data_IF_411734543876
#
_entry.id   IF_411734543876
#
_cell.length_a   1.000
_cell.length_b   1.000
_cell.length_c   1.000
_cell.angle_alpha   90.00
_cell.angle_beta   90.00
_cell.angle_gamma   90.00
#
_symmetry.space_group_name_H-M   'P 1'
#
loop_
_entity.id
_entity.type
_entity.pdbx_description
1 polymer ?
#
# COMPACT_ATOMS: atom_id res chain seq x y z
N UNK A 1 -29.37 -0.32 -21.75
CA UNK A 1 -29.02 -1.15 -22.48
C UNK A 1 -29.02 -2.59 -21.74
N UNK A 2 -28.63 -3.12 -22.43
CA UNK A 2 -29.02 -5.25 -22.02
C UNK A 2 -27.50 -5.42 -22.07
N UNK A 3 -26.98 -5.75 -20.88
CA UNK A 3 -25.31 -6.13 -20.74
C UNK A 3 -25.60 -7.77 -21.15
N UNK A 4 -24.33 -7.89 -21.85
CA UNK A 4 -23.93 -9.16 -21.96
C UNK A 4 -24.04 -10.17 -21.07
N UNK A 5 -24.34 -11.09 -21.21
CA UNK A 5 -24.16 -12.34 -19.56
C UNK A 5 -23.01 -12.87 -19.95
N UNK A 6 -22.81 -13.01 -19.05
CA UNK A 6 -21.46 -14.17 -18.38
C UNK A 6 -21.53 -15.18 -17.18
N UNK A 7 -21.52 -16.61 -18.09
CA UNK A 7 -22.10 -17.32 -16.88
C UNK A 7 -20.80 -18.22 -16.30
N UNK A 8 -20.90 -18.32 -15.27
CA UNK A 8 -20.10 -18.53 -14.13
C UNK A 8 -20.07 -19.53 -13.56
N UNK A 9 -19.02 -20.63 -12.82
CA UNK A 9 -19.22 -22.22 -12.63
C UNK A 9 -19.49 -21.91 -11.53
N UNK A 10 -20.07 -23.06 -10.58
CA UNK A 10 -20.63 -23.05 -9.21
C UNK A 10 -19.58 -23.03 -8.11
N UNK A 11 -18.16 -22.89 -8.13
CA UNK A 11 -17.30 -22.56 -7.16
C UNK A 11 -17.16 -21.09 -7.18
N UNK A 12 -17.08 -20.37 -8.58
CA UNK A 12 -16.78 -18.99 -8.45
C UNK A 12 -18.49 -18.52 -8.52
N UNK A 13 -19.33 -18.82 -8.65
CA UNK A 13 -20.58 -17.96 -7.80
C UNK A 13 -20.25 -18.44 -6.36
N UNK A 14 -19.84 -19.42 -5.84
CA UNK A 14 -20.09 -19.37 -4.62
C UNK A 14 -19.53 -18.09 -3.95
N UNK A 15 -18.24 -18.06 -4.27
CA UNK A 15 -17.15 -17.05 -3.86
C UNK A 15 -17.63 -15.52 -4.41
N UNK A 16 -18.12 -15.46 -5.48
CA UNK A 16 -18.81 -14.27 -5.32
C UNK A 16 -20.28 -13.80 -4.82
N UNK A 17 -20.92 -14.48 -4.27
CA UNK A 17 -21.96 -14.88 -3.50
C UNK A 17 -21.16 -14.42 -1.54
N UNK A 18 -20.20 -14.57 -1.32
CA UNK A 18 -18.96 -14.32 -0.59
C UNK A 18 -18.85 -13.13 -0.74
N UNK A 19 -18.85 -12.39 -1.42
CA UNK A 19 -18.10 -10.98 -1.50
C UNK A 19 -16.82 -10.95 -2.60
N UNK A 20 -16.46 -12.19 -2.81
CA UNK A 20 -15.35 -11.91 -3.42
C UNK A 20 -15.29 -11.54 -4.47
N UNK A 21 -14.04 -10.41 -4.83
CA UNK A 21 -14.64 -9.31 -5.63
C UNK A 21 -13.79 -9.57 -7.42
N UNK A 22 -13.33 -10.49 -7.23
CA UNK A 22 -12.41 -11.19 -8.59
C UNK A 22 -12.80 -12.57 -9.49
N UNK A 23 -13.31 -12.33 -10.33
CA UNK A 23 -13.52 -13.68 -11.12
C UNK A 23 -12.24 -14.12 -11.94
N UNK A 24 -11.69 -14.98 -12.13
CA UNK A 24 -10.75 -15.59 -12.79
C UNK A 24 -10.61 -16.21 -14.01
N UNK A 25 -10.10 -16.35 -14.67
CA UNK A 25 -10.33 -16.64 -16.58
C UNK A 25 -10.36 -18.48 -16.54
N UNK A 26 -9.37 -19.11 -15.64
CA UNK A 26 -9.41 -20.80 -15.19
C UNK A 26 -10.16 -21.34 -15.07
N UNK A 27 -12.02 -20.80 -14.78
CA UNK A 27 -13.09 -21.49 -14.97
C UNK A 27 -14.23 -20.82 -15.53
N UNK A 28 -14.03 -19.88 -16.51
CA UNK A 28 -15.19 -19.11 -17.40
C UNK A 28 -15.23 -19.73 -18.78
N UNK A 29 -16.25 -19.73 -19.28
CA UNK A 29 -16.44 -19.96 -20.56
C UNK A 29 -16.74 -18.57 -21.02
N UNK A 30 -15.65 -17.80 -21.98
CA UNK A 30 -15.27 -16.61 -22.74
C UNK A 30 -16.74 -16.22 -23.61
N UNK A 31 -17.25 -15.18 -22.96
CA UNK A 31 -18.15 -14.91 -23.86
C UNK A 31 -17.50 -14.07 -25.38
N UNK A 32 -18.12 -14.67 -26.61
CA UNK A 32 -17.87 -13.85 -27.66
C UNK A 32 -18.00 -12.57 -28.17
N UNK A 33 -17.46 -11.61 -28.14
CA UNK A 33 -17.77 -10.09 -28.42
C UNK A 33 -18.01 -8.96 -27.14
N UNK A 34 -17.74 -9.71 -25.85
CA UNK A 34 -17.56 -9.03 -25.20
C UNK A 34 -15.86 -7.84 -24.68
N UNK A 35 -15.80 -6.82 -24.85
CA UNK A 35 -14.46 -6.02 -24.52
C UNK A 35 -13.95 -5.35 -23.28
N UNK A 36 -12.93 -5.22 -23.48
CA UNK A 36 -12.13 -4.74 -22.01
C UNK A 36 -12.93 -3.76 -21.38
N UNK A 37 -13.39 -3.25 -20.32
CA UNK A 37 -14.21 -2.14 -19.57
C UNK A 37 -15.58 -2.40 -20.14
N UNK A 38 -16.21 -3.57 -20.54
CA UNK A 38 -17.70 -3.64 -20.85
C UNK A 38 -18.27 -4.12 -19.35
N UNK A 39 -19.30 -3.08 -19.20
CA UNK A 39 -20.60 -3.76 -17.94
C UNK A 39 -21.13 -5.42 -18.53
N UNK A 40 -20.78 -6.11 -17.46
CA UNK A 40 -21.44 -7.50 -18.08
C UNK A 40 -22.40 -8.07 -17.04
N UNK A 41 -23.46 -8.46 -16.91
CA UNK A 41 -24.21 -9.16 -15.83
C UNK A 41 -23.28 -11.14 -15.87
N UNK A 42 -23.00 -11.21 -14.33
CA UNK A 42 -22.53 -12.27 -14.11
C UNK A 42 -23.71 -13.20 -14.00
N UNK A 43 -23.68 -14.36 -14.69
CA UNK A 43 -25.50 -15.14 -14.26
C UNK A 43 -24.82 -16.72 -13.82
N UNK A 44 -25.41 -17.51 -12.79
CA UNK A 44 -25.15 -18.83 -12.71
C UNK A 44 -26.72 -19.65 -13.15
N UNK A 45 -26.68 -20.99 -13.40
CA UNK A 45 -28.39 -21.60 -13.01
C UNK A 45 -29.37 -21.43 -13.20
N UNK A 46 -29.17 -20.14 -11.41
CA UNK A 46 -30.04 -19.92 -10.79
C UNK A 46 -30.64 -18.39 -11.88
N UNK A 47 -29.80 -17.67 -12.32
CA UNK A 47 -29.79 -16.35 -12.84
C UNK A 47 -29.12 -15.37 -13.02
N UNK A 48 -29.34 -14.15 -12.75
CA UNK A 48 -28.60 -12.50 -12.70
C UNK A 48 -27.85 -13.10 -11.08
N UNK A 49 -26.38 -12.83 -11.12
CA UNK A 49 -25.66 -12.91 -9.90
C UNK A 49 -25.39 -11.72 -9.40
N UNK A 50 -24.63 -11.02 -10.15
CA UNK A 50 -23.83 -9.42 -10.11
C UNK A 50 -23.56 -8.83 -11.17
N UNK A 51 -22.71 -7.52 -11.05
CA UNK A 51 -23.06 -7.04 -12.37
C UNK A 51 -21.16 -6.60 -11.97
N UNK A 52 -20.54 -6.71 -13.03
CA UNK A 52 -19.23 -7.22 -13.00
C UNK A 52 -18.82 -5.83 -14.85
N UNK A 53 -17.21 -5.98 -14.41
CA UNK A 53 -16.35 -4.98 -15.24
C UNK A 53 -15.31 -5.77 -16.27
N UNK A 54 -15.44 -6.34 -17.27
CA UNK A 54 -14.94 -7.05 -17.97
C UNK A 54 -13.68 -7.11 -17.95
N UNK A 55 -12.91 -7.87 -17.70
CA UNK A 55 -11.30 -7.51 -19.06
C UNK A 55 -10.89 -8.92 -19.65
N UNK A 56 -11.68 -9.95 -20.75
CA UNK A 56 -11.53 -11.07 -20.76
C UNK A 56 -9.86 -11.07 -21.84
N UNK A 57 -8.87 -10.17 -21.79
CA UNK A 57 -8.12 -10.25 -22.06
C UNK A 57 -6.66 -10.97 -20.90
N UNK A 58 -7.25 -10.41 -19.67
CA UNK A 58 -6.55 -10.58 -17.95
C UNK A 58 -6.64 -12.08 -17.57
N UNK A 59 -6.12 -12.20 -16.79
CA UNK A 59 -6.26 -13.76 -16.23
C UNK A 59 -7.11 -13.33 -15.09
N UNK A 60 -7.52 -11.80 -14.54
CA UNK A 60 -9.02 -11.91 -13.57
C UNK A 60 -9.66 -11.18 -15.01
N UNK A 61 -10.13 -11.48 -15.45
CA UNK A 61 -11.72 -12.03 -16.61
C UNK A 61 -12.54 -11.23 -16.40
N UNK A 62 -13.05 -10.91 -14.90
CA UNK A 62 -13.49 -9.34 -14.52
C UNK A 62 -13.34 -9.49 -13.35
N UNK A 63 -13.92 -7.75 -12.74
CA UNK A 63 -14.18 -7.28 -11.53
C UNK A 63 -15.68 -7.37 -10.76
N UNK A 64 -16.05 -7.84 -10.10
CA UNK A 64 -17.46 -7.43 -9.89
C UNK A 64 -17.55 -6.18 -9.22
N UNK A 65 -18.50 -5.17 -9.61
CA UNK A 65 -18.76 -4.12 -9.04
C UNK A 65 -19.61 -3.92 -7.56
N UNK A 66 -20.99 -4.96 -8.21
CA UNK A 66 -21.98 -4.76 -7.55
C UNK A 66 -22.75 -6.07 -7.49
N UNK A 67 -22.85 -6.50 -5.94
CA UNK A 67 -23.93 -7.83 -6.17
C UNK A 67 -25.19 -7.51 -6.54
N UNK A 68 -25.91 -6.52 -6.68
CA UNK A 68 -27.06 -6.06 -7.45
C UNK A 68 -27.00 -6.48 -9.00
N UNK A 69 -26.93 -7.22 -9.62
CA UNK A 69 -27.24 -7.38 -11.05
C UNK A 69 -27.83 -6.58 -11.99
N UNK A 70 -28.85 -5.95 -11.19
CA UNK A 70 -29.12 -4.44 -12.02
C UNK A 70 -28.95 -3.04 -11.72
N UNK A 71 -27.51 -3.19 -10.93
CA UNK A 71 -26.52 -2.03 -10.45
C UNK A 71 -26.86 -1.53 -11.82
N UNK A 72 -27.19 0.25 -11.93
CA UNK A 72 -27.00 1.35 -12.83
C UNK A 72 -25.27 1.86 -13.45
N UNK A 73 -24.55 1.74 -12.40
CA UNK A 73 -23.32 1.90 -12.29
C UNK A 73 -22.98 3.19 -13.30
N UNK A 74 -23.93 4.44 -13.12
CA UNK A 74 -24.11 5.84 -13.67
C UNK A 74 -22.87 6.28 -12.40
N UNK A 75 -23.38 8.11 -12.89
CA UNK A 75 -22.37 8.81 -12.23
C UNK A 75 -23.55 9.26 -10.59
N UNK A 76 -24.36 8.47 -10.36
CA UNK A 76 -24.83 8.89 -8.67
C UNK A 76 -24.76 7.52 -8.09
N UNK A 77 -24.43 6.31 -8.94
CA UNK A 77 -24.09 5.19 -8.26
C UNK A 77 -22.40 5.66 -8.14
N UNK A 78 -21.22 5.89 -8.52
CA UNK A 78 -20.05 6.72 -8.49
C UNK A 78 -19.94 7.15 -7.23
N UNK A 79 -20.86 8.52 -7.36
CA UNK A 79 -20.53 9.28 -6.13
C UNK A 79 -20.90 8.94 -4.81
N UNK A 80 -21.76 8.16 -4.86
CA UNK A 80 -22.67 7.22 -3.89
C UNK A 80 -21.32 6.22 -3.14
N UNK A 81 -20.44 5.73 -3.67
CA UNK A 81 -19.33 5.06 -3.28
C UNK A 81 -17.77 5.58 -2.89
N UNK A 82 -17.73 6.35 -3.72
CA UNK A 82 -16.38 7.11 -3.56
C UNK A 82 -17.11 8.20 -2.44
N UNK A 83 -18.07 8.77 -2.18
CA UNK A 83 -18.67 9.76 -0.91
C UNK A 83 -18.81 8.29 0.37
N UNK A 84 -19.16 7.15 0.20
CA UNK A 84 -19.10 6.48 1.60
C UNK A 84 -17.54 6.29 1.74
N UNK A 85 -16.67 5.83 0.94
CA UNK A 85 -15.42 5.30 0.74
C UNK A 85 -14.28 6.53 2.13
N UNK A 86 -14.93 7.76 1.33
CA UNK A 86 -14.13 8.72 2.02
C UNK A 86 -14.82 9.38 3.30
N UNK A 87 -16.01 9.08 3.35
CA UNK A 87 -16.64 9.29 4.83
C UNK A 87 -16.28 8.13 5.84
N UNK A 88 -15.64 6.85 5.45
CA UNK A 88 -15.07 5.99 6.51
C UNK A 88 -13.88 6.29 6.97
N UNK A 89 -13.32 6.93 6.19
CA UNK A 89 -11.75 7.96 6.69
C UNK A 89 -12.11 9.24 7.43
N UNK A 90 -12.96 9.76 6.85
CA UNK A 90 -13.48 11.18 7.57
C UNK A 90 -13.76 10.77 9.36
N UNK A 91 -14.23 9.40 9.46
CA UNK A 91 -14.64 9.63 10.80
C UNK A 91 -13.60 8.52 11.78
N UNK A 92 -12.48 7.70 10.67
CA UNK A 92 -11.57 7.13 11.63
C UNK A 92 -10.92 7.75 12.47
N UNK A 93 -11.02 7.41 13.89
CA UNK A 93 -9.78 8.54 15.02
C UNK A 93 -8.35 7.86 14.88
N UNK A 94 -7.34 7.34 13.55
CA UNK A 94 -6.91 6.81 13.42
C UNK A 94 -6.24 7.98 12.37
N UNK A 95 -7.19 8.35 11.81
CA UNK A 95 -6.85 9.34 10.90
C UNK A 95 -6.42 11.30 10.79
N UNK A 96 -7.23 11.19 12.24
CA UNK A 96 -6.99 12.82 12.91
C UNK A 96 -5.57 13.42 12.91
N UNK A 97 -6.10 14.62 12.16
CA UNK A 97 -4.17 15.25 12.07
C UNK A 97 -3.51 14.57 10.80
N UNK A 98 -4.11 13.60 10.26
CA UNK A 98 -3.02 13.09 9.22
C UNK A 98 -3.67 13.86 7.64
N UNK A 99 -2.91 13.97 7.09
CA UNK A 99 -3.18 15.67 5.88
C UNK A 99 -3.02 14.25 4.71
N UNK A 100 -1.79 13.20 4.59
CA UNK A 100 -1.43 12.11 3.77
C UNK A 100 -2.39 10.89 4.33
N UNK A 101 -3.44 10.40 3.38
CA UNK A 101 -4.92 9.40 2.86
C UNK A 101 -4.85 8.77 2.13
N UNK A 102 -5.25 7.45 1.94
CA UNK A 102 -5.77 6.69 1.18
C UNK A 102 -7.87 6.88 0.98
N UNK A 103 -8.10 7.39 0.57
CA UNK A 103 -9.29 7.51 0.73
C UNK A 103 -10.06 6.75 -0.47
N UNK A 104 -9.71 5.95 -1.32
CA UNK A 104 -10.71 4.95 -1.85
C UNK A 104 -9.09 3.71 -2.11
N UNK A 105 -9.70 2.33 -1.46
CA UNK A 105 -8.63 1.08 -1.42
C UNK A 105 -9.34 0.22 -2.42
N UNK A 106 -9.41 0.52 -3.96
CA UNK A 106 -9.89 -0.58 -4.63
C UNK A 106 -11.60 -1.69 -4.37
N UNK A 107 -11.03 -2.58 -4.29
CA UNK A 107 -12.13 -3.36 -4.07
C UNK A 107 -12.93 -3.33 -2.54
N UNK A 108 -11.89 -3.12 -1.79
CA UNK A 108 -12.51 -3.13 -0.06
C UNK A 108 -13.39 -1.61 -0.14
N UNK A 109 -13.23 -0.93 -1.27
CA UNK A 109 -14.68 0.37 -1.08
C UNK A 109 -15.67 0.29 -1.88
N UNK A 110 -15.71 -0.82 -2.82
CA UNK A 110 -16.70 -1.35 -3.46
C UNK A 110 -16.31 -0.38 -5.08
N UNK A 111 -15.21 -0.24 -5.05
CA UNK A 111 -14.50 0.89 -6.33
C UNK A 111 -13.46 0.01 -7.16
N UNK A 112 -13.48 -1.14 -7.52
CA UNK A 112 -12.69 -2.49 -7.96
C UNK A 112 -11.88 -1.33 -8.89
N UNK A 113 -10.45 -1.46 -8.97
CA UNK A 113 -9.13 -1.80 -9.56
C UNK A 113 -9.29 0.12 -9.28
N UNK A 114 -10.25 0.95 -8.81
CA UNK A 114 -9.80 2.59 -8.57
C UNK A 114 -9.27 2.51 -7.07
N UNK A 115 -7.85 3.46 -6.82
CA UNK A 115 -7.22 3.95 -5.60
C UNK A 115 -6.91 5.41 -5.89
N UNK A 116 -7.45 5.94 -4.92
CA UNK A 116 -7.31 7.84 -4.97
C UNK A 116 -6.70 8.06 -3.31
N UNK A 117 -5.57 8.12 -2.95
CA UNK A 117 -4.79 8.93 -2.28
C UNK A 117 -5.06 10.56 -2.34
N UNK A 118 -4.94 11.35 -1.07
CA UNK A 118 -5.31 12.58 -0.79
C UNK A 118 -3.42 12.53 -0.41
N UNK A 119 -3.03 13.85 -0.51
CA UNK A 119 -2.12 14.51 0.29
C UNK A 119 -2.35 16.14 0.06
N UNK A 120 -2.84 16.17 1.27
CA UNK A 120 -3.14 17.69 1.80
C UNK A 120 -4.86 17.80 0.62
N UNK A 121 -4.60 18.73 -0.16
CA UNK A 121 -5.82 19.02 -1.01
C UNK A 121 -5.41 18.40 -2.21
N UNK A 122 -4.61 17.37 -2.64
CA UNK A 122 -4.27 16.97 -3.98
C UNK A 122 -4.56 15.82 -4.01
N UNK A 123 -5.62 15.39 -4.59
CA UNK A 123 -6.08 13.59 -4.86
C UNK A 123 -4.95 13.42 -5.57
N UNK A 124 -4.42 12.11 -5.76
CA UNK A 124 -3.28 11.14 -6.46
C UNK A 124 -4.43 10.06 -6.92
N UNK A 125 -4.58 9.90 -8.37
CA UNK A 125 -5.61 8.78 -9.01
C UNK A 125 -4.68 7.98 -9.63
N UNK A 126 -5.19 6.33 -9.13
CA UNK A 126 -4.60 5.31 -10.33
C UNK A 126 -5.67 4.16 -10.64
N UNK A 127 -5.44 3.54 -11.77
CA UNK A 127 -6.06 3.01 -12.33
C UNK A 127 -5.02 1.54 -11.94
N UNK A 128 -5.87 0.10 -11.46
CA UNK A 128 -5.53 -1.02 -11.74
C UNK A 128 -5.99 -1.94 -13.05
N UNK A 129 -5.15 -1.31 -14.19
CA UNK A 129 -5.22 -2.03 -14.92
C UNK A 129 -6.52 -1.58 -16.21
N UNK A 130 -6.54 -2.14 -17.58
CA UNK A 130 -7.22 -1.62 -18.61
C UNK A 130 -8.53 -1.49 -18.44
N UNK A 131 -9.39 -2.43 -17.71
CA UNK A 131 -10.47 -2.32 -17.69
C UNK A 131 -11.01 -1.31 -17.00
N UNK A 132 -10.31 -1.22 -15.39
CA UNK A 132 -10.87 -0.19 -14.56
C UNK A 132 -10.43 1.26 -15.46
N UNK A 133 -9.60 1.24 -15.75
CA UNK A 133 -9.17 2.80 -16.33
C UNK A 133 -10.51 3.09 -17.60
N UNK A 134 -10.55 2.37 -18.38
CA UNK A 134 -11.56 2.25 -19.30
C UNK A 134 -12.92 3.11 -17.95
N UNK A 135 -13.09 2.51 -17.48
CA UNK A 135 -14.82 2.26 -16.92
C UNK A 135 -14.41 3.66 -15.82
N UNK A 136 -13.56 3.81 -15.07
CA UNK A 136 -13.43 4.86 -14.18
C UNK A 136 -12.73 6.26 -14.76
N UNK A 137 -12.03 6.28 -15.82
CA UNK A 137 -11.21 7.52 -16.18
C UNK A 137 -12.69 8.34 -17.16
N UNK A 138 -13.50 7.71 -17.96
CA UNK A 138 -14.84 8.06 -17.65
C UNK A 138 -15.51 8.97 -16.43
N UNK A 139 -15.37 8.67 -15.32
CA UNK A 139 -16.27 9.05 -14.44
C UNK A 139 -15.80 9.81 -13.24
N UNK A 140 -14.59 10.35 -13.76
CA UNK A 140 -13.70 10.93 -12.77
C UNK A 140 -14.23 12.26 -12.15
N UNK A 141 -14.68 12.95 -12.76
CA UNK A 141 -15.75 14.29 -12.34
C UNK A 141 -17.03 13.38 -11.32
N UNK A 142 -17.22 12.40 -11.50
CA UNK A 142 -18.81 11.87 -10.21
C UNK A 142 -17.80 11.21 -9.19
N UNK A 143 -16.65 11.00 -9.65
CA UNK A 143 -15.49 10.25 -8.20
C UNK A 143 -15.27 11.23 -7.15
N UNK A 144 -14.62 12.37 -7.87
CA UNK A 144 -14.17 14.03 -7.42
C UNK A 144 -15.54 14.08 -6.66
N UNK A 145 -16.23 14.54 -7.39
CA UNK A 145 -17.48 15.22 -6.37
C UNK A 145 -18.21 14.11 -5.57
N UNK A 146 -17.72 12.86 -5.56
CA UNK A 146 -18.66 12.03 -4.40
C UNK A 146 -17.39 11.94 -3.24
N UNK A 147 -16.00 12.32 -3.65
CA UNK A 147 -14.83 12.22 -2.58
C UNK A 147 -15.25 13.35 -1.90
N UNK A 148 -15.58 14.91 -2.63
CA UNK A 148 -15.62 15.95 -2.02
C UNK A 148 -17.13 15.79 -0.89
N UNK A 149 -18.23 15.37 -1.61
CA UNK A 149 -19.18 14.84 -0.63
C UNK A 149 -19.10 14.09 0.90
N UNK A 150 -18.11 13.47 0.77
CA UNK A 150 -17.18 12.58 2.14
C UNK A 150 -16.06 13.56 2.86
N UNK A 151 -16.24 15.19 2.58
CA UNK A 151 -15.74 15.67 3.66
C UNK A 151 -14.51 15.96 2.98
N UNK A 152 -13.84 15.32 1.59
CA UNK A 152 -12.45 15.88 1.09
C UNK A 152 -12.42 16.99 0.59
N UNK A 153 -11.29 17.51 0.80
CA UNK A 153 -10.96 19.34 -0.01
C UNK A 153 -10.28 19.07 -1.81
N UNK A 154 -10.56 19.33 -2.27
CA UNK A 154 -9.63 18.65 -3.79
C UNK A 154 -9.85 19.71 -4.35
N UNK A 155 -8.48 20.89 -4.34
CA UNK A 155 -7.71 21.62 -5.16
C UNK A 155 -7.09 21.22 -6.67
N UNK A 156 -6.51 20.07 -6.15
CA UNK A 156 -5.76 19.49 -7.51
C UNK A 156 -6.08 18.23 -7.43
N UNK A 157 -6.69 17.34 -8.79
CA UNK A 157 -6.44 16.01 -8.98
C UNK A 157 -5.65 15.68 -10.02
N UNK A 158 -4.58 14.48 -9.84
CA UNK A 158 -3.42 14.06 -10.88
C UNK A 158 -3.51 12.45 -11.17
N UNK A 159 -3.62 12.58 -12.21
CA UNK A 159 -3.51 10.44 -12.65
C UNK A 159 -2.45 10.66 -12.72
N UNK A 160 -2.17 9.27 -12.13
CA UNK A 160 -0.70 8.69 -12.51
C UNK A 160 -0.27 8.16 -13.68
N UNK A 161 0.64 8.62 -14.30
CA UNK A 161 0.82 7.62 -15.69
C UNK A 161 1.46 5.94 -15.35
N UNK A 162 1.15 5.31 -16.11
CA UNK A 162 1.74 3.82 -15.99
C UNK A 162 3.32 4.05 -16.71
N UNK A 163 3.75 2.99 -14.84
CA UNK A 163 5.23 2.89 -14.92
C UNK A 163 6.05 2.12 -16.47
N UNK A 164 5.05 2.03 -16.52
CA UNK A 164 5.58 0.57 -17.92
C UNK A 164 5.29 1.51 -18.99
N UNK A 165 4.84 2.50 -19.43
CA UNK A 165 4.21 3.25 -20.54
C UNK A 165 5.26 4.48 -20.33
N UNK A 166 6.28 4.86 -19.05
CA UNK A 166 6.95 5.70 -18.72
C UNK A 166 6.29 7.13 -19.11
N UNK A 167 4.89 6.99 -19.16
CA UNK A 167 3.58 8.21 -18.77
C UNK A 167 3.94 8.83 -17.34
N UNK A 168 4.59 10.08 -17.47
CA UNK A 168 4.47 10.94 -16.37
C UNK A 168 3.09 11.17 -15.60
N UNK A 169 1.77 11.03 -16.39
CA UNK A 169 0.56 10.99 -15.60
C UNK A 169 0.20 12.28 -16.52
N UNK A 170 -0.80 12.88 -15.46
CA UNK A 170 -2.12 14.12 -16.51
C UNK A 170 -2.62 14.51 -15.48
N UNK A 171 -3.15 15.96 -15.29
CA UNK A 171 -3.67 16.79 -14.16
C UNK A 171 -4.84 16.89 -14.67
N UNK A 172 -5.94 16.25 -13.93
CA UNK A 172 -7.26 16.04 -14.49
C UNK A 172 -8.10 17.69 -13.59
N UNK A 173 -7.32 17.99 -12.49
CA UNK A 173 -8.00 18.93 -12.16
C UNK A 173 -6.84 19.91 -11.40
N UNK A 174 -6.44 21.21 -12.07
CA UNK A 174 -5.61 22.28 -11.81
C UNK A 174 -3.96 21.54 -11.46
N UNK A 175 -3.12 22.22 -11.42
CA UNK A 175 -1.73 21.42 -11.65
C UNK A 175 -1.10 21.38 -10.21
N UNK A 176 -0.69 20.28 -9.53
CA UNK A 176 -0.30 20.01 -8.70
C UNK A 176 1.20 20.63 -7.99
N UNK A 177 0.76 21.19 -6.90
CA UNK A 177 2.26 22.04 -6.48
C UNK A 177 3.49 20.86 -6.40
N UNK A 178 5.32 21.56 -6.98
CA UNK A 178 6.16 20.49 -6.78
C UNK A 178 6.55 19.82 -5.48
N UNK A 179 6.29 20.10 -4.61
CA UNK A 179 6.39 19.46 -3.27
C UNK A 179 4.72 20.24 -2.67
N UNK A 180 4.11 18.87 -2.03
CA UNK A 180 2.81 18.83 -1.04
C UNK A 180 3.85 18.26 0.04
N UNK A 181 3.26 19.38 1.07
CA UNK A 181 3.92 19.05 2.91
C UNK A 181 2.54 18.29 3.28
N UNK A 182 2.78 17.17 3.68
CA UNK A 182 1.42 16.21 4.22
C UNK A 182 2.06 16.27 5.76
N UNK A 183 1.21 15.78 6.80
CA UNK A 183 1.47 16.10 8.29
C UNK A 183 1.26 14.16 8.56
N UNK A 184 1.33 13.55 9.37
CA UNK A 184 1.13 12.23 9.76
C UNK A 184 1.79 12.40 11.25
N UNK A 185 0.60 12.33 12.30
CA UNK A 185 0.71 12.97 13.43
C UNK A 185 1.29 14.60 13.63
N UNK A 186 2.24 14.83 14.61
CA UNK A 186 3.32 15.94 14.49
C UNK A 186 4.63 16.16 13.29
N UNK A 187 4.66 14.67 12.53
CA UNK A 187 5.35 14.15 11.51
C UNK A 187 5.47 15.49 10.07
N UNK A 188 5.85 15.87 9.69
CA UNK A 188 5.75 16.64 8.01
C UNK A 188 6.86 16.22 6.99
N UNK A 189 5.96 16.02 5.71
CA UNK A 189 6.52 14.88 4.73
C UNK A 189 6.32 16.07 3.67
N UNK A 190 7.66 16.33 3.11
CA UNK A 190 7.31 16.74 1.65
C UNK A 190 7.14 15.57 0.67
N UNK A 191 6.10 15.57 -0.05
CA UNK A 191 5.78 14.99 -1.17
C UNK A 191 5.57 15.13 -2.73
N UNK A 192 6.35 14.43 -3.12
CA UNK A 192 6.00 14.84 -4.77
C UNK A 192 5.76 13.14 -5.69
N UNK A 193 4.55 14.32 -6.41
CA UNK A 193 3.21 13.28 -6.94
C UNK A 193 3.49 12.88 -8.53
N UNK A 194 4.98 13.84 -8.67
CA UNK A 194 4.95 13.62 -9.82
C UNK A 194 6.16 12.28 -10.23
N UNK A 195 7.36 12.31 -9.57
CA UNK A 195 7.91 11.96 -9.21
C UNK A 195 8.70 10.72 -8.58
N UNK A 196 7.51 10.76 -7.41
CA UNK A 196 7.69 9.91 -6.06
C UNK A 196 7.19 8.49 -6.58
N UNK A 197 7.76 7.36 -5.36
CA UNK A 197 7.70 6.43 -5.57
C UNK A 197 5.86 6.26 -5.32
N UNK A 198 5.11 4.83 -5.91
CA UNK A 198 3.75 4.81 -5.59
C UNK A 198 3.19 5.93 -6.19
N UNK A 199 2.19 6.49 -5.22
CA UNK A 199 1.55 7.89 -5.37
C UNK A 199 2.08 8.90 -4.63
N UNK A 200 3.12 9.03 -4.17
CA UNK A 200 4.18 10.16 -3.59
C UNK A 200 4.55 9.74 -2.54
N UNK A 201 4.15 8.71 -1.50
CA UNK A 201 4.30 8.23 -0.26
C UNK A 201 3.37 7.39 0.27
N UNK A 202 4.34 6.05 1.02
CA UNK A 202 3.82 5.08 1.71
C UNK A 202 3.00 5.14 2.57
N UNK A 203 1.80 5.71 2.75
CA UNK A 203 0.69 5.69 3.72
C UNK A 203 0.44 4.55 4.50
N UNK A 204 0.22 3.36 3.61
CA UNK A 204 0.44 1.92 4.35
C UNK A 204 0.88 1.25 5.44
N UNK A 205 2.20 2.39 5.52
CA UNK A 205 3.12 2.08 6.90
C UNK A 205 2.55 2.99 7.78
N UNK A 206 1.49 3.58 7.72
CA UNK A 206 1.01 4.85 8.67
C UNK A 206 1.47 4.19 10.50
N UNK A 207 0.68 3.12 10.93
CA UNK A 207 -0.15 2.55 12.16
C UNK A 207 1.68 1.89 12.72
N UNK A 208 2.49 1.09 11.15
CA UNK A 208 3.48 0.87 12.03
C UNK A 208 4.73 1.41 12.29
N UNK A 209 4.66 2.79 11.92
CA UNK A 209 5.92 3.90 12.20
C UNK A 209 5.20 4.41 13.52
N UNK A 210 3.42 4.64 13.94
CA UNK A 210 3.29 4.95 15.10
C UNK A 210 3.67 3.56 16.20
N UNK A 211 4.00 2.47 15.33
CA UNK A 211 4.10 1.22 16.68
C UNK A 211 5.71 1.34 16.87
N UNK A 212 6.85 1.59 15.81
CA UNK A 212 8.01 2.22 15.92
C UNK A 212 8.35 3.73 17.04
N UNK A 213 7.82 4.59 17.02
CA UNK A 213 7.54 5.46 17.98
C UNK A 213 7.10 5.09 18.90
N UNK A 214 6.58 4.38 18.75
CA UNK A 214 6.21 3.75 20.87
C UNK A 214 7.72 3.16 21.38
N UNK A 215 8.70 2.92 20.41
CA UNK A 215 9.65 1.85 20.92
C UNK A 215 10.94 2.71 20.93
N UNK A 216 10.76 3.89 20.51
CA UNK A 216 12.22 4.46 20.04
C UNK A 216 12.59 5.45 20.66
N UNK A 217 12.06 5.63 22.30
CA UNK A 217 12.65 6.32 23.55
C UNK A 217 13.84 6.00 23.88
N UNK A 218 14.47 7.00 23.90
CA UNK A 218 16.26 6.71 24.32
C UNK A 218 16.73 5.65 23.28
N UNK A 219 16.44 4.96 22.19
CA UNK A 219 17.08 4.09 21.64
C UNK A 219 18.25 4.66 20.50
N UNK A 220 18.72 3.90 19.91
CA UNK A 220 19.52 3.88 19.03
C UNK A 220 19.05 3.29 17.44
N UNK A 221 18.52 3.81 16.35
CA UNK A 221 17.16 3.12 15.14
C UNK A 221 18.44 3.40 14.20
N UNK A 222 18.57 1.97 13.08
CA UNK A 222 18.63 1.61 12.51
C UNK A 222 17.57 1.41 11.12
N UNK A 223 16.93 2.11 10.19
CA UNK A 223 16.13 2.17 9.09
C UNK A 223 16.61 2.16 7.74
N UNK A 224 16.61 0.25 7.31
CA UNK A 224 17.16 0.20 6.48
C UNK A 224 15.67 -0.03 5.16
N UNK A 225 16.14 0.51 3.44
CA UNK A 225 15.24 0.73 2.74
C UNK A 225 14.22 1.91 3.39
N UNK A 226 15.40 3.05 3.70
CA UNK A 226 14.69 4.08 4.34
C UNK A 226 13.16 4.68 3.24
N UNK A 227 13.96 4.75 2.44
CA UNK A 227 13.19 5.84 1.66
C UNK A 227 13.06 7.32 1.91
N UNK A 228 12.23 8.37 2.46
CA UNK A 228 11.81 9.32 2.27
C UNK A 228 12.20 9.58 3.71
N UNK A 229 12.39 8.40 4.94
CA UNK A 229 12.58 8.19 6.41
C UNK A 229 11.45 8.04 7.32
N UNK A 230 10.51 7.99 6.51
CA UNK A 230 8.91 7.45 6.93
C UNK A 230 9.19 7.03 8.40
N UNK A 231 9.94 5.77 9.05
CA UNK A 231 10.11 5.28 10.22
C UNK A 231 11.52 6.28 11.16
N UNK A 232 11.79 6.51 10.07
CA UNK A 232 13.26 7.79 10.82
C UNK A 232 12.26 8.86 11.78
N UNK A 233 11.62 9.33 10.79
CA UNK A 233 10.96 10.49 11.51
C UNK A 233 10.38 10.29 12.48
N UNK A 234 9.53 9.25 12.29
CA UNK A 234 8.57 8.89 13.78
C UNK A 234 9.92 8.33 14.52
N UNK A 235 10.80 7.88 14.62
CA UNK A 235 11.42 7.58 15.86
C UNK A 235 11.90 8.81 16.37
N UNK A 236 12.39 9.51 15.57
CA UNK A 236 13.59 10.50 16.41
C UNK A 236 11.94 11.24 16.80
N UNK A 237 11.04 12.05 16.79
CA UNK A 237 9.89 12.19 17.28
C UNK A 237 9.38 11.22 18.16
N UNK A 238 9.54 10.32 18.68
CA UNK A 238 9.53 9.30 19.41
C UNK A 238 10.33 9.19 20.61
N UNK A 239 11.30 9.95 20.60
CA UNK A 239 12.93 10.54 21.25
C UNK A 239 14.04 9.22 21.00
N UNK A 240 14.12 8.73 19.79
CA UNK A 240 15.23 8.22 19.25
C UNK A 240 16.39 9.06 19.55
N UNK A 241 17.77 8.46 20.32
CA UNK A 241 18.69 8.86 20.73
C UNK A 241 19.64 9.46 19.38
N UNK A 242 19.38 8.81 18.66
CA UNK A 242 20.00 8.52 16.89
C UNK A 242 19.40 7.65 16.08
N UNK A 243 19.22 8.09 14.95
CA UNK A 243 18.77 7.57 13.68
C UNK A 243 19.65 7.46 13.08
N UNK A 244 20.11 6.15 12.18
CA UNK A 244 20.34 5.88 11.23
C UNK A 244 19.71 5.28 10.00
N UNK A 245 19.76 6.15 8.56
CA UNK A 245 18.29 6.15 7.44
C UNK A 245 19.40 5.09 6.32
N UNK A 246 19.22 4.38 5.82
CA UNK A 246 19.67 3.46 5.03
C UNK A 246 18.72 3.44 3.88
N UNK A 247 19.68 3.93 2.29
CA UNK A 247 18.97 3.30 0.95
C UNK A 247 19.44 3.48 -0.30
N UNK A 248 19.56 2.83 -1.11
CA UNK A 248 20.24 2.80 -2.13
C UNK A 248 19.87 4.16 -3.11
N UNK A 249 18.61 4.98 -2.63
CA UNK A 249 18.43 6.36 -3.29
C UNK A 249 18.62 7.37 -3.29
N UNK A 250 20.05 7.83 -3.80
CA UNK A 250 20.14 8.77 -3.09
C UNK A 250 19.27 10.14 -3.00
N UNK A 251 18.31 10.56 -4.33
CA UNK A 251 17.54 11.24 -4.01
C UNK A 251 16.68 11.37 -3.03
N UNK A 252 16.30 10.12 -2.36
CA UNK A 252 15.00 9.82 -1.95
C UNK A 252 15.93 10.15 0.14
N UNK A 253 17.48 9.70 0.51
CA UNK A 253 18.06 10.02 1.36
C UNK A 253 18.21 11.59 1.59
N UNK A 254 18.67 12.04 0.29
CA UNK A 254 18.29 13.51 0.14
C UNK A 254 17.23 14.48 0.90
N UNK A 255 15.91 13.51 0.71
CA UNK A 255 14.71 13.86 0.61
C UNK A 255 14.61 14.10 2.42
N UNK A 256 15.09 12.84 3.15
CA UNK A 256 15.11 12.82 4.39
C UNK A 256 15.71 14.04 5.29
N UNK A 257 16.28 14.76 4.35
CA UNK A 257 17.25 16.07 5.28
C UNK A 257 15.99 17.21 5.29
N UNK A 258 15.27 17.23 4.10
CA UNK A 258 14.18 18.18 4.07
C UNK A 258 12.96 17.61 4.73
N UNK A 259 12.66 16.33 4.76
CA UNK A 259 11.43 16.25 6.16
C UNK A 259 11.78 16.34 7.56
N UNK A 260 13.23 15.67 7.68
CA UNK A 260 13.89 16.52 9.03
C UNK A 260 13.70 17.88 9.67
N UNK A 261 14.21 18.81 8.43
CA UNK A 261 14.04 20.57 8.76
C UNK A 261 12.48 20.40 8.98
N UNK A 262 11.52 20.61 8.06
CA UNK A 262 10.26 20.16 7.94
C UNK A 262 9.30 19.84 9.17
N UNK A 263 10.04 18.51 9.97
CA UNK A 263 9.29 18.18 11.23
C UNK A 263 9.70 18.75 12.49
N UNK A 264 10.86 19.62 12.23
CA UNK A 264 11.68 20.53 13.57
C UNK A 264 12.43 19.76 14.27
N UNK A 265 13.13 18.58 13.76
CA UNK A 265 14.08 17.75 14.08
C UNK A 265 15.27 18.36 13.84
N UNK A 266 16.25 17.63 15.30
CA UNK A 266 17.65 18.24 14.99
C UNK A 266 18.37 17.39 13.87
N UNK A 267 18.94 17.97 12.61
CA UNK A 267 19.75 17.43 11.90
C UNK A 267 21.07 16.46 12.52
N UNK A 268 21.50 16.88 13.36
CA UNK A 268 22.60 16.49 13.92
C UNK A 268 23.04 14.79 14.65
N UNK A 269 21.07 14.34 15.00
CA UNK A 269 20.82 13.22 15.36
C UNK A 269 20.71 12.11 14.04
N UNK A 270 20.46 12.19 13.28
CA UNK A 270 19.90 11.85 11.73
C UNK A 270 20.93 11.68 11.49
N UNK A 271 21.89 10.59 11.27
CA UNK A 271 22.80 9.79 10.30
C UNK A 271 21.96 9.10 8.44
N UNK A 272 22.32 9.82 7.60
CA UNK A 272 21.89 9.24 6.35
C UNK A 272 22.83 8.76 5.28
N UNK A 273 22.71 7.86 5.10
CA UNK A 273 23.67 7.07 3.94
C UNK A 273 22.79 6.58 2.99
N UNK A 274 23.82 6.80 1.87
CA UNK A 274 23.37 6.02 0.57
C UNK A 274 24.59 5.55 -0.14
N UNK A 275 23.76 3.94 0.30
CA UNK A 275 24.07 2.60 0.37
C UNK A 275 23.39 1.25 0.02
N UNK A 276 23.69 0.10 0.00
CA UNK A 276 23.36 -1.03 -0.83
C UNK A 276 23.09 -0.98 0.81
N UNK A 277 22.04 -2.22 1.53
CA UNK A 277 21.91 -2.55 2.60
C UNK A 277 22.83 -3.71 3.20
N UNK A 278 22.92 -4.36 2.13
CA UNK A 278 23.54 -5.40 2.30
C UNK A 278 25.12 -5.18 2.80
N UNK A 279 25.29 -3.99 2.11
CA UNK A 279 26.58 -3.57 2.13
C UNK A 279 27.00 -2.90 3.47
N UNK A 280 26.35 -1.88 3.88
CA UNK A 280 25.88 -1.54 5.29
C UNK A 280 25.87 -2.64 6.25
N UNK A 281 24.75 -3.64 6.70
CA UNK A 281 25.06 -4.51 7.29
C UNK A 281 26.11 -5.20 7.50
N UNK A 282 26.68 -5.76 6.44
CA UNK A 282 28.27 -6.31 6.44
C UNK A 282 29.62 -5.63 6.99
N UNK A 283 29.39 -4.17 6.80
CA UNK A 283 30.42 -3.56 7.44
C UNK A 283 30.15 -2.92 9.05
N UNK A 284 29.21 -2.81 9.32
CA UNK A 284 28.42 -2.43 10.38
C UNK A 284 28.50 -3.56 11.54
N UNK A 285 28.63 -4.92 11.10
CA UNK A 285 28.98 -6.63 11.52
C UNK A 285 30.39 -6.71 11.56
N UNK A 286 31.16 -6.07 10.91
CA UNK A 286 32.90 -6.25 11.13
C UNK A 286 33.53 -5.28 12.05
N UNK A 287 32.44 -3.75 11.94
CA UNK A 287 33.12 -3.16 13.36
C UNK A 287 32.05 -3.43 14.17
N UNK A 288 31.19 -4.41 14.78
CA UNK A 288 30.75 -4.70 15.88
C UNK A 288 29.97 -3.54 16.19
N UNK A 289 29.35 -3.01 15.28
CA UNK A 289 28.33 -1.44 15.61
C UNK A 289 26.98 -2.43 15.60
N UNK A 290 26.13 -1.63 16.42
CA UNK A 290 25.08 -2.63 16.51
C UNK A 290 23.71 -1.63 16.91
N UNK A 291 22.48 -1.37 16.70
CA UNK A 291 21.77 -0.77 16.96
C UNK A 291 20.20 -0.82 18.20
N UNK A 292 19.90 -0.14 18.80
CA UNK A 292 18.95 -0.97 19.47
C UNK A 292 17.46 -1.54 19.48
N UNK A 293 17.17 -1.01 17.99
CA UNK A 293 16.06 -1.12 17.40
C UNK A 293 16.48 -0.95 15.90
N UNK A 294 16.00 -2.02 15.06
CA UNK A 294 16.62 -2.19 13.36
C UNK A 294 15.25 -3.17 12.72
N UNK A 295 14.83 -1.70 11.67
CA UNK A 295 13.48 -1.35 10.89
C UNK A 295 13.95 -2.33 9.36
N UNK A 296 13.38 -2.78 8.95
CA UNK A 296 13.77 -4.09 7.06
C UNK A 296 12.58 -3.67 6.61
N UNK A 297 12.27 -2.58 5.76
CA UNK A 297 11.22 -2.58 5.00
C UNK A 297 11.47 -2.44 3.52
N UNK A 298 11.57 -3.76 2.75
CA UNK A 298 12.68 -3.60 1.31
C UNK A 298 11.25 -3.85 0.47
N UNK A 299 11.59 -3.37 -0.80
CA UNK A 299 10.13 -3.47 -2.20
C UNK A 299 10.19 -4.69 -2.23
N UNK A 300 9.06 -4.71 -2.67
CA UNK A 300 8.26 -6.28 -2.96
C UNK A 300 9.43 -7.06 -3.64
N UNK A 301 9.83 -7.93 -3.22
CA UNK A 301 10.68 -9.22 -3.49
C UNK A 301 10.08 -10.49 -4.40
N UNK A 302 8.81 -10.62 -4.22
CA UNK A 302 7.90 -11.33 -5.29
C UNK A 302 6.81 -10.83 -6.14
N UNK A 303 7.06 -10.31 -7.04
CA UNK A 303 6.35 -9.97 -7.89
C UNK A 303 5.16 -10.66 -8.84
N UNK A 304 5.71 -12.07 -8.37
CA UNK A 304 4.71 -13.08 -9.01
C UNK A 304 4.72 -14.17 -7.92
N UNK A 305 3.97 -15.36 -8.30
CA UNK A 305 3.83 -16.40 -7.47
C UNK A 305 4.95 -17.28 -7.79
N UNK A 306 5.15 -17.09 -9.00
CA UNK A 306 6.51 -18.05 -9.59
C UNK A 306 7.94 -17.26 -8.72
N UNK A 307 8.05 -16.21 -8.42
CA UNK A 307 9.28 -15.41 -7.86
C UNK A 307 9.06 -15.47 -6.22
N UNK A 308 7.73 -16.42 -5.55
CA UNK A 308 7.66 -16.26 -4.32
C UNK A 308 8.84 -17.31 -3.48
N UNK A 309 9.33 -18.33 -4.13
CA UNK A 309 10.41 -18.79 -3.02
C UNK A 309 11.76 -18.71 -3.40
N UNK A 310 12.17 -17.43 -3.99
CA UNK A 310 13.24 -16.43 -4.46
C UNK A 310 12.98 -15.34 -3.44
N UNK A 311 11.93 -14.84 -3.55
CA UNK A 311 11.66 -13.89 -2.23
C UNK A 311 11.78 -14.11 -0.76
N UNK A 312 11.33 -15.66 -0.38
CA UNK A 312 11.17 -16.02 0.89
C UNK A 312 12.76 -16.08 1.37
N UNK A 313 13.73 -16.11 0.01
CA UNK A 313 15.21 -16.97 0.97
C UNK A 313 15.92 -15.65 0.27
N UNK A 314 14.90 -14.63 -0.36
CA UNK A 314 15.77 -13.08 0.10
C UNK A 314 16.08 -12.64 1.30
N UNK A 315 14.37 -12.35 1.67
CA UNK A 315 14.07 -12.12 3.34
C UNK A 315 14.97 -12.88 4.32
N UNK A 316 15.29 -14.34 4.26
CA UNK A 316 15.76 -14.96 4.95
C UNK A 316 17.54 -14.60 4.84
N UNK A 317 18.11 -14.52 3.99
CA UNK A 317 19.21 -13.85 3.83
C UNK A 317 18.94 -12.41 4.91
N UNK A 318 18.62 -11.49 4.48
CA UNK A 318 18.15 -10.14 4.96
C UNK A 318 17.67 -10.12 6.16
N UNK A 319 16.81 -11.27 7.08
CA UNK A 319 16.80 -11.17 8.50
C UNK A 319 17.60 -11.66 9.19
N UNK A 320 18.91 -12.74 8.37
CA UNK A 320 20.09 -13.62 9.08
C UNK A 320 20.93 -11.88 9.13
N UNK A 321 21.22 -11.27 8.44
CA UNK A 321 22.18 -9.93 8.07
C UNK A 321 21.53 -8.96 9.39
N UNK A 322 20.70 -8.46 9.24
CA UNK A 322 20.02 -7.57 9.71
C UNK A 322 19.82 -7.85 11.44
N UNK A 323 19.57 -9.08 11.91
CA UNK A 323 19.47 -9.58 13.48
C UNK A 323 20.83 -9.42 13.85
N UNK A 324 21.97 -10.06 13.41
CA UNK A 324 23.24 -9.44 13.28
C UNK A 324 23.78 -8.61 13.85
N UNK A 325 23.20 -6.97 13.83
CA UNK A 325 23.62 -6.08 14.13
C UNK A 325 22.27 -5.37 15.47
N UNK A 326 21.57 -6.35 15.69
CA UNK A 326 20.86 -5.43 17.17
C UNK A 326 21.57 -5.91 18.21
N UNK A 327 21.26 -5.05 18.72
CA UNK A 327 21.74 -4.95 20.08
C UNK A 327 21.06 -6.23 21.05
N UNK A 328 21.59 -7.28 22.21
CA UNK A 328 21.34 -7.77 23.21
C UNK A 328 19.91 -7.49 24.17
N UNK A 329 18.95 -7.56 23.50
CA UNK A 329 17.81 -7.14 24.52
C UNK A 329 17.03 -6.23 23.55
N UNK A 330 17.56 -6.01 22.01
CA UNK A 330 16.50 -4.96 21.38
C UNK A 330 15.88 -5.39 20.25
N UNK A 331 15.43 -4.75 19.78
CA UNK A 331 13.72 -5.20 18.61
C UNK A 331 14.22 -5.16 17.11
N UNK A 332 13.76 -6.44 16.56
CA UNK A 332 13.91 -6.42 15.48
C UNK A 332 12.31 -6.16 14.55
N UNK A 333 12.22 -5.10 13.71
CA UNK A 333 11.13 -5.48 12.42
C UNK A 333 11.47 -5.71 11.51
N UNK A 334 10.05 -6.71 10.61
CA UNK A 334 10.73 -7.20 8.80
C UNK A 334 9.30 -7.01 8.68
N UNK A 335 9.21 -6.30 7.57
CA UNK A 335 8.14 -5.85 6.52
C UNK A 335 8.22 -6.68 5.10
N UNK A 336 6.99 -6.82 4.99
CA UNK A 336 6.68 -7.60 3.21
C UNK A 336 5.52 -7.05 2.63
N UNK A 337 5.78 -6.03 1.43
CA UNK A 337 4.81 -5.89 0.49
C UNK A 337 4.21 -6.57 -0.22
N UNK A 338 4.61 -7.83 -0.56
CA UNK A 338 3.88 -8.60 -1.23
C UNK A 338 2.74 -9.29 -1.08
N UNK A 339 2.02 -9.59 -2.39
CA UNK A 339 0.74 -10.28 -2.23
C UNK A 339 0.38 -11.80 -1.97
N UNK A 340 1.59 -12.01 -2.90
CA UNK A 340 2.26 -13.58 -2.94
C UNK A 340 2.50 -14.19 -1.41
N UNK A 341 3.32 -13.20 -0.77
CA UNK A 341 4.12 -13.66 0.52
C UNK A 341 3.04 -13.52 1.45
N UNK A 342 2.89 -15.12 1.92
CA UNK A 342 1.46 -14.52 3.35
C UNK A 342 2.15 -14.31 4.45
N UNK A 343 1.71 -13.55 5.48
CA UNK A 343 2.02 -14.25 7.38
C UNK A 343 2.49 -15.20 7.39
N UNK A 344 1.93 -16.39 7.81
CA UNK A 344 2.79 -17.46 7.73
C UNK A 344 3.72 -17.35 7.03
N UNK A 345 4.54 -17.31 5.51
CA UNK A 345 5.17 -17.86 5.00
C UNK A 345 6.55 -16.75 5.52
N UNK A 346 6.36 -15.44 5.70
CA UNK A 346 7.24 -14.54 6.64
C UNK A 346 7.47 -15.12 8.13
N UNK A 347 6.65 -15.45 8.93
CA UNK A 347 6.92 -16.45 10.11
C UNK A 347 7.99 -17.32 9.75
N UNK A 348 7.56 -17.94 8.95
CA UNK A 348 8.43 -19.25 8.50
C UNK A 348 9.59 -19.15 8.08
N UNK A 349 9.68 -17.70 7.66
CA UNK A 349 11.39 -17.52 7.23
C UNK A 349 11.77 -17.29 8.55
N UNK A 350 11.18 -16.45 9.59
CA UNK A 350 11.82 -16.11 10.89
C UNK A 350 12.16 -17.35 11.68
N UNK A 351 11.14 -18.01 11.46
CA UNK A 351 11.36 -19.18 12.21
C UNK A 351 12.56 -20.30 12.13
N UNK A 352 12.58 -20.28 11.05
CA UNK A 352 13.66 -20.84 10.05
C UNK A 352 15.37 -20.56 10.55
N UNK A 353 15.20 -19.50 11.31
CA UNK A 353 17.07 -19.11 11.56
C UNK A 353 17.23 -19.21 13.11
N UNK A 354 15.93 -20.19 13.87
CA UNK A 354 15.72 -20.55 14.79
C UNK A 354 17.00 -20.25 15.60
N UNK A 355 16.79 -18.93 15.94
CA UNK A 355 17.03 -17.73 17.08
C UNK A 355 16.15 -17.92 18.07
N UNK A 356 16.38 -18.34 19.06
CA UNK A 356 15.77 -18.90 20.89
C UNK A 356 15.25 -17.99 20.88
N UNK A 357 15.79 -16.53 21.09
CA UNK A 357 15.39 -15.27 22.08
C UNK A 357 14.35 -14.29 21.22
N UNK A 358 14.00 -14.87 20.14
CA UNK A 358 13.33 -13.78 18.92
C UNK A 358 11.62 -14.26 19.93
N UNK A 359 10.86 -12.89 20.41
CA UNK A 359 9.63 -13.00 20.58
C UNK A 359 8.70 -12.23 19.98
N UNK A 360 8.07 -12.38 19.43
CA UNK A 360 7.15 -11.90 18.10
C UNK A 360 6.24 -11.17 18.91
N UNK A 361 5.93 -10.30 18.90
CA UNK A 361 5.52 -9.10 19.82
C UNK A 361 3.97 -7.86 18.86
N UNK A 362 3.95 -8.15 17.97
CA UNK A 362 2.92 -7.57 17.16
C UNK A 362 3.20 -8.32 15.75
N UNK A 363 2.24 -8.92 15.20
CA UNK A 363 1.67 -8.80 13.61
C UNK A 363 0.67 -7.86 13.30
N UNK A 364 1.04 -7.05 11.87
CA UNK A 364 0.73 -5.87 11.81
C UNK A 364 -0.03 -6.24 10.38
N UNK A 365 -1.05 -5.60 9.64
CA UNK A 365 -0.79 -5.17 8.37
C UNK A 365 -0.95 -3.58 7.70
N UNK A 366 -1.61 -3.53 6.60
CA UNK A 366 -1.53 -1.62 6.34
C UNK A 366 -2.29 -1.41 7.24
N UNK A 367 -2.30 0.05 6.91
CA UNK A 367 -3.08 1.10 7.96
C UNK A 367 -4.53 1.14 7.78
N UNK A 368 -5.06 1.83 9.00
CA UNK A 368 -6.69 1.85 8.56
C UNK A 368 -7.54 2.42 7.48
N UNK A 369 -6.99 3.22 6.63
CA UNK A 369 -7.21 3.67 5.67
C UNK A 369 -7.12 3.08 4.19
N UNK A 370 -6.88 1.65 4.64
CA UNK A 370 -6.20 0.40 3.45
C UNK A 370 -6.82 -0.74 4.11
N UNK A 371 -8.42 -1.15 3.87
CA UNK A 371 -9.64 -1.74 4.72
C UNK A 371 -9.21 -3.36 3.36
N UNK A 372 -9.11 -4.28 4.15
CA UNK A 372 -9.31 -5.80 3.98
C UNK A 372 -10.61 -6.34 3.71
N UNK A 373 -11.11 -6.84 2.92
CA UNK A 373 -12.17 -7.55 2.82
C UNK A 373 -12.05 -9.17 3.25
N UNK A 374 -12.56 -9.13 3.93
CA UNK A 374 -13.09 -10.82 4.96
C UNK A 374 -12.80 -12.06 4.09
N UNK A 375 -14.01 -11.51 2.60
CA UNK A 375 -13.81 -12.30 1.51
C UNK A 375 -12.92 -12.69 0.35
N UNK A 376 -11.67 -11.30 0.55
CA UNK A 376 -10.96 -11.33 -0.31
C UNK A 376 -9.16 -11.06 0.27
N UNK A 377 -8.27 -12.28 0.58
CA UNK A 377 -7.52 -12.40 1.33
C UNK A 377 -6.02 -11.49 0.51
N UNK A 378 -6.41 -11.19 -0.53
CA UNK A 378 -5.09 -11.05 -1.68
C UNK A 378 -4.98 -9.53 -1.10
N UNK A 379 -6.08 -8.64 -0.62
CA UNK A 379 -5.91 -7.68 -0.09
C UNK A 379 -4.96 -7.31 0.46
N UNK A 380 -4.80 -8.41 1.76
CA UNK A 380 -3.64 -8.49 2.81
C UNK A 380 -2.35 -8.49 2.15
N UNK A 381 -1.87 -7.32 1.42
CA UNK A 381 -0.82 -7.19 0.63
C UNK A 381 0.55 -7.15 1.91
N UNK A 382 0.33 -5.96 2.46
CA UNK A 382 1.50 -5.38 3.74
C UNK A 382 1.61 -5.98 5.12
N UNK A 383 2.62 -6.97 5.44
CA UNK A 383 2.85 -8.00 6.67
C UNK A 383 3.94 -6.83 7.38
N UNK A 384 3.63 -6.75 8.65
CA UNK A 384 4.69 -6.00 9.31
C UNK A 384 5.19 -6.70 10.73
N UNK A 385 5.95 -7.80 10.39
CA UNK A 385 6.59 -8.55 11.97
C UNK A 385 7.14 -7.84 12.81
N UNK A 386 7.04 -7.70 14.10
CA UNK A 386 7.83 -7.17 14.85
C UNK A 386 7.91 -7.80 16.36
N UNK A 387 9.72 -7.97 16.78
CA UNK A 387 9.67 -8.45 17.52
C UNK A 387 10.85 -8.21 18.82
N UNK A 388 11.05 -8.61 19.99
CA UNK A 388 12.14 -8.42 20.92
C UNK A 388 12.90 -9.30 20.85
N UNK A 389 14.14 -9.11 20.65
CA UNK A 389 15.40 -10.09 20.98
C UNK A 389 15.85 -9.89 22.07
N UNK A 390 16.16 -10.99 23.03
CA UNK A 390 16.28 -11.01 24.03
C UNK A 390 16.36 -12.20 24.82
#
# INVERSE_FOLDING_TARGET
MKRALWRVTKPLRDRVRAGHPWVYDRALEKPKGIKTGDLVTLVDEKGPLATALADPTSPLAARVLDLDPGASCDGAWVRARTEAAANRRARDPLLVGCTGRRLVHGEADACPGLVVDIYADTAVIVFDGPAATAFWRARIGDVLVGLERGGAVIAHAWLRGERRERSAGEALRGNPPAEIVINEDDARFGVDVRSGQKTGFFLDQRDNRRTIRRHAAGQTVLNLFSYTGGFSLHAALGGATKVTSVDIAGPAIAAIERNVQLSNLPQDAHERITSDCFDLLARAQSQGRRWDLVIVDPPSFAPSERAKGAALRAYERLAVAALAVVEPGGRFALASCSSHVTEGDLLGVVAGLQVPSLRLRQSAGAASDHPVLPAFSEGRYLKFLFFDVG
#
